data_IF_247907321685
#
_entry.id   IF_247907321685
#
_cell.length_a   1.000
_cell.length_b   1.000
_cell.length_c   1.000
_cell.angle_alpha   90.00
_cell.angle_beta   90.00
_cell.angle_gamma   90.00
#
_symmetry.space_group_name_H-M   'P 1'
#
loop_
_entity.id
_entity.type
_entity.pdbx_description
1 polymer ?
#
# COMPACT_ATOMS: atom_id res chain seq x y z
N UNK A 1 31.40 1.61 6.57
CA UNK A 1 29.84 1.12 6.69
C UNK A 1 29.51 0.60 6.16
N UNK A 2 28.71 -0.35 7.36
CA UNK A 2 27.79 -1.33 7.08
C UNK A 2 26.98 -1.00 6.19
N UNK A 3 26.41 -2.24 5.20
CA UNK A 3 25.56 -1.49 4.98
C UNK A 3 24.26 -2.84 5.18
N UNK A 4 23.35 -2.76 6.05
CA UNK A 4 22.92 -3.80 7.03
C UNK A 4 21.95 -3.87 5.62
N UNK A 5 22.03 -5.80 5.43
CA UNK A 5 21.11 -6.38 4.23
C UNK A 5 19.54 -6.12 5.51
N UNK A 6 18.44 -5.14 4.48
CA UNK A 6 17.59 -4.82 4.78
C UNK A 6 16.49 -5.97 4.52
N UNK A 7 16.11 -6.32 5.19
CA UNK A 7 14.89 -7.92 5.59
C UNK A 7 13.78 -6.99 4.63
N UNK A 8 13.82 -8.08 3.61
CA UNK A 8 12.30 -8.47 2.82
C UNK A 8 11.14 -8.18 3.33
N UNK A 9 10.30 -7.30 2.87
CA UNK A 9 9.18 -6.93 3.51
C UNK A 9 8.13 -8.02 2.73
N UNK A 10 7.21 -8.97 3.26
CA UNK A 10 6.26 -9.83 2.97
C UNK A 10 4.97 -9.09 2.06
N UNK A 11 4.73 -9.07 1.26
CA UNK A 11 3.65 -8.16 0.64
C UNK A 11 2.28 -9.44 0.93
N UNK A 12 1.24 -8.52 1.80
CA UNK A 12 0.01 -9.33 2.09
C UNK A 12 -1.10 -9.15 1.13
N UNK A 13 -1.81 -10.10 1.14
CA UNK A 13 -3.17 -9.66 0.83
C UNK A 13 -3.89 -9.10 2.08
N UNK A 14 -4.83 -8.18 1.84
CA UNK A 14 -5.74 -7.82 2.89
C UNK A 14 -6.64 -6.74 2.16
N UNK A 15 -7.71 -6.69 2.77
CA UNK A 15 -8.76 -5.63 1.78
C UNK A 15 -8.75 -4.10 2.39
N UNK A 16 -9.26 -3.71 1.23
CA UNK A 16 -9.43 -2.09 1.78
C UNK A 16 -9.82 -1.43 2.96
N UNK A 17 -10.76 -2.19 3.19
CA UNK A 17 -11.47 -1.83 4.75
C UNK A 17 -10.31 -2.43 6.13
N UNK A 18 -9.78 -3.36 5.93
CA UNK A 18 -8.54 -3.49 6.46
C UNK A 18 -7.33 -2.18 6.30
N UNK A 19 -6.71 -1.30 5.62
CA UNK A 19 -6.60 -0.02 5.31
C UNK A 19 -6.93 1.08 6.10
N UNK A 20 -8.66 1.13 6.24
CA UNK A 20 -9.04 2.48 6.26
C UNK A 20 -9.25 1.91 7.93
N UNK A 21 -9.37 0.87 8.00
CA UNK A 21 -9.65 0.63 9.87
C UNK A 21 -8.73 0.49 10.78
N UNK A 22 -7.69 -0.22 10.24
CA UNK A 22 -6.48 -0.28 11.41
C UNK A 22 -5.24 0.95 11.92
N UNK A 23 -4.75 0.88 12.63
CA UNK A 23 -3.39 1.76 12.88
C UNK A 23 -2.41 2.10 12.14
N UNK A 24 -2.23 3.31 11.79
CA UNK A 24 -1.07 3.65 10.44
C UNK A 24 -0.14 3.96 11.74
N UNK A 25 1.34 3.44 11.78
CA UNK A 25 2.07 3.48 12.52
C UNK A 25 3.30 4.19 11.75
N UNK A 26 4.04 5.27 11.72
CA UNK A 26 4.91 6.44 11.02
C UNK A 26 6.48 5.62 11.97
N UNK A 27 7.28 5.04 10.96
CA UNK A 27 8.27 5.23 11.69
C UNK A 27 9.21 6.08 11.47
N UNK A 28 10.45 6.30 12.13
CA UNK A 28 11.69 7.30 12.16
C UNK A 28 12.68 6.54 11.07
N UNK A 29 13.00 7.87 10.91
CA UNK A 29 14.28 7.58 9.58
C UNK A 29 13.93 6.41 8.18
N UNK A 30 15.19 5.58 8.11
CA UNK A 30 14.73 4.66 6.77
C UNK A 30 13.62 3.51 6.69
N UNK A 31 13.28 3.06 7.96
CA UNK A 31 12.14 1.82 8.40
C UNK A 31 11.20 1.95 7.67
N UNK A 32 10.27 1.30 7.13
CA UNK A 32 8.98 1.38 6.31
C UNK A 32 8.28 1.83 7.36
N UNK A 33 7.00 2.92 6.91
CA UNK A 33 5.70 2.64 7.46
C UNK A 33 4.90 1.45 7.42
N UNK A 34 3.70 1.48 8.25
CA UNK A 34 3.18 -0.04 8.42
C UNK A 34 1.77 0.18 8.92
N UNK A 35 0.69 -0.56 8.71
CA UNK A 35 -0.61 -1.04 9.20
C UNK A 35 -0.11 -2.03 9.94
N UNK A 36 -0.75 -1.95 11.11
CA UNK A 36 -1.22 -2.89 12.40
C UNK A 36 -2.32 -3.61 12.15
N UNK A 37 -2.13 -4.72 11.65
CA UNK A 37 -3.40 -5.38 11.50
C UNK A 37 -3.10 -7.02 12.20
N UNK A 38 -4.03 -6.70 13.44
CA UNK A 38 -3.56 -7.89 14.66
C UNK A 38 -1.40 -8.23 15.07
N UNK A 39 -1.44 -8.44 14.89
CA UNK A 39 -0.45 -9.04 15.44
C UNK A 39 0.94 -8.78 14.13
N UNK A 40 0.33 -8.49 13.43
CA UNK A 40 1.44 -8.38 12.11
C UNK A 40 1.53 -6.83 11.56
N UNK A 41 2.54 -6.79 11.41
CA UNK A 41 3.39 -5.63 10.70
C UNK A 41 3.00 -4.92 9.64
N UNK A 42 2.31 -4.44 8.64
CA UNK A 42 2.06 -4.71 6.78
C UNK A 42 2.88 -3.60 6.56
N UNK A 43 3.46 -3.21 5.14
CA UNK A 43 4.36 -2.27 5.35
C UNK A 43 4.01 -2.22 3.54
N UNK A 44 4.05 -3.62 2.99
CA UNK A 44 3.49 -3.85 1.65
C UNK A 44 2.53 -4.36 1.44
N UNK A 45 1.44 -4.61 0.18
CA UNK A 45 0.44 -5.22 0.02
C UNK A 45 0.54 -5.52 -1.00
N UNK A 46 -0.68 -6.81 -1.50
CA UNK A 46 -1.31 -7.14 -2.83
C UNK A 46 -2.80 -6.58 -2.76
N UNK A 47 -3.28 -5.83 -3.46
CA UNK A 47 -4.77 -5.69 -3.58
C UNK A 47 -5.31 -6.07 -4.76
N UNK A 48 -6.20 -6.38 -4.82
CA UNK A 48 -7.55 -7.19 -6.21
C UNK A 48 -8.67 -6.02 -5.78
N UNK A 49 -8.84 -5.44 -6.79
CA UNK A 49 -10.19 -4.50 -7.14
C UNK A 49 -9.98 -3.65 -8.54
N UNK A 50 -11.72 -3.18 -8.89
CA UNK A 50 -12.09 -2.62 -10.11
C UNK A 50 -11.20 -1.42 -9.98
N UNK A 51 -10.65 -0.94 -11.09
CA UNK A 51 -10.34 0.05 -11.46
C UNK A 51 -11.84 1.11 -12.00
N UNK A 52 -11.87 2.04 -10.82
CA UNK A 52 -13.72 2.74 -11.12
C UNK A 52 -13.10 4.52 -11.71
N UNK A 53 -11.72 4.49 -11.97
CA UNK A 53 -11.08 6.55 -12.16
C UNK A 53 -11.01 6.06 -13.62
N UNK A 54 -11.71 6.77 -14.41
CA UNK A 54 -10.83 7.35 -16.16
C UNK A 54 -9.18 6.71 -15.70
N UNK A 55 -8.77 5.80 -17.07
CA UNK A 55 -6.94 5.35 -17.17
C UNK A 55 -6.73 6.98 -18.06
N UNK A 56 -6.11 8.21 -17.65
CA UNK A 56 -5.37 8.99 -18.35
C UNK A 56 -3.98 9.06 -17.95
N UNK A 57 -3.08 9.19 -19.25
CA UNK A 57 -1.26 8.54 -19.39
C UNK A 57 -0.97 10.37 -18.34
N UNK A 58 -2.04 11.32 -18.00
CA UNK A 58 -1.18 12.57 -17.76
C UNK A 58 -1.41 11.75 -16.00
N UNK A 59 -2.08 11.52 -15.06
CA UNK A 59 -2.43 11.29 -14.08
C UNK A 59 -1.90 9.92 -14.08
N UNK A 60 -0.81 10.08 -12.04
CA UNK A 60 -0.17 9.24 -12.07
C UNK A 60 -0.63 9.18 -10.67
N UNK A 61 -2.18 8.70 -10.78
CA UNK A 61 -3.44 8.14 -9.75
C UNK A 61 -4.17 7.11 -10.24
N UNK A 62 -4.92 6.12 -9.69
CA UNK A 62 -6.07 5.73 -10.31
C UNK A 62 -6.82 5.04 -8.31
N UNK A 63 -8.04 4.76 -8.80
CA UNK A 63 -9.04 4.55 -7.66
C UNK A 63 -9.42 3.30 -8.01
N UNK A 64 -9.31 2.45 -7.41
CA UNK A 64 -9.83 1.12 -7.16
C UNK A 64 -11.17 1.10 -6.06
N UNK A 65 -11.70 -0.28 -6.38
CA UNK A 65 -12.72 -0.29 -5.32
C UNK A 65 -13.04 -1.95 -5.00
N UNK A 66 -12.81 -2.60 -4.11
CA UNK A 66 -12.68 -3.97 -3.44
C UNK A 66 -14.23 -4.37 -3.44
N UNK A 67 -15.14 -3.70 -3.84
CA UNK A 67 -16.57 -4.02 -3.09
C UNK A 67 -16.90 -3.69 -2.24
N UNK A 68 -16.48 -3.40 -1.10
CA UNK A 68 -16.33 -2.87 0.05
C UNK A 68 -15.91 -1.07 0.56
N UNK A 69 -14.82 -0.76 -0.13
CA UNK A 69 -14.20 0.37 0.39
C UNK A 69 -13.46 0.71 -1.23
N UNK A 70 -13.38 2.24 -1.37
CA UNK A 70 -12.40 2.74 -2.81
C UNK A 70 -11.10 3.37 -1.72
N UNK A 71 -10.15 3.14 -2.53
CA UNK A 71 -8.82 3.70 -2.24
C UNK A 71 -8.01 4.55 -3.74
N UNK A 72 -7.70 5.52 -3.51
CA UNK A 72 -6.40 6.20 -4.47
C UNK A 72 -5.09 5.53 -4.08
N UNK A 73 -4.42 5.12 -5.64
CA UNK A 73 -2.71 4.39 -5.22
C UNK A 73 -3.17 5.49 -6.60
N UNK A 74 -1.21 5.69 -5.77
CA UNK A 74 -0.42 6.78 -6.35
C UNK A 74 0.77 6.17 -7.15
N UNK A 75 0.89 6.27 -8.30
CA UNK A 75 2.52 5.65 -9.26
C UNK A 75 3.12 6.77 -9.35
N UNK A 76 4.63 6.58 -8.54
CA UNK A 76 5.74 7.23 -8.48
C UNK A 76 6.48 6.93 -9.43
N UNK A 77 6.67 5.88 -10.45
CA UNK A 77 7.64 5.41 -11.65
C UNK A 77 6.76 4.89 -12.50
N UNK A 78 7.35 5.42 -14.04
CA UNK A 78 6.48 4.62 -15.17
C UNK A 78 6.54 2.89 -15.25
N UNK A 79 5.74 2.28 -14.88
CA UNK A 79 5.54 1.06 -14.92
C UNK A 79 4.67 0.33 -15.33
N UNK A 80 3.48 1.29 -15.90
CA UNK A 80 2.31 0.39 -16.43
C UNK A 80 2.73 0.45 -17.79
#
# INVERSE_FOLDING_TARGET
MEQSIKQRQIAYKISLSDIHTNDFIKQEGWEPNYIMCGDKKISRVNLIGTVISPINSEQNYLVIDDGKSNIVLRQFENGL
#
